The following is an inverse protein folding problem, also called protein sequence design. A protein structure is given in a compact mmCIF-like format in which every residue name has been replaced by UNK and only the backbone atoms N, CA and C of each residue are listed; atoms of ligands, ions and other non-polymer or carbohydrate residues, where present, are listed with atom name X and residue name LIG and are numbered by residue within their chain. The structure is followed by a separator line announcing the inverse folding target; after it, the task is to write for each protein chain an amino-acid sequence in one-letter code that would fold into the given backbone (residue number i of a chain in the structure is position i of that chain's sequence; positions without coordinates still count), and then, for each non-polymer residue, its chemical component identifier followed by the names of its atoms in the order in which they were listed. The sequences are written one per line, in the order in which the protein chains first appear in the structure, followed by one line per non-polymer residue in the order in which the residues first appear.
data_IF_631078759813
#
_entry.id   IF_631078759813
#
_cell.length_a   1.000
_cell.length_b   1.000
_cell.length_c   1.000
_cell.angle_alpha   90.00
_cell.angle_beta   90.00
_cell.angle_gamma   90.00
#
_symmetry.space_group_name_H-M   'P 1'
#
loop_
_entity.id
_entity.type
_entity.pdbx_description
1 polymer ?
#
# COMPACT_ATOMS: atom_id res chain seq x y z
N UNK A 1 25.84 22.85 -10.25
CA UNK A 1 25.50 21.67 -8.99
C UNK A 1 23.91 21.88 -8.60
N UNK A 2 23.37 23.30 -7.72
CA UNK A 2 22.22 23.54 -7.14
C UNK A 2 20.96 23.40 -8.04
N UNK A 3 21.37 23.77 -9.39
CA UNK A 3 20.16 24.15 -10.65
C UNK A 3 20.07 22.33 -10.94
N UNK A 4 20.70 21.87 -11.39
CA UNK A 4 20.73 20.06 -11.50
C UNK A 4 20.12 19.25 -10.13
N UNK A 5 20.46 19.73 -9.18
CA UNK A 5 19.73 19.08 -7.59
C UNK A 5 18.18 19.44 -7.90
N UNK A 6 18.05 20.86 -8.08
CA UNK A 6 16.55 21.44 -8.01
C UNK A 6 15.70 20.77 -9.06
N UNK A 7 16.47 20.42 -10.30
CA UNK A 7 15.16 20.00 -11.34
C UNK A 7 15.19 18.47 -11.00
N UNK A 8 16.30 17.42 -10.43
CA UNK A 8 16.38 16.30 -10.30
C UNK A 8 15.20 16.46 -9.22
N UNK A 9 15.16 17.08 -8.04
CA UNK A 9 13.82 16.83 -7.13
C UNK A 9 13.03 17.22 -7.43
N UNK A 10 12.63 17.92 -8.62
CA UNK A 10 11.60 18.44 -9.44
C UNK A 10 10.58 17.06 -9.86
N UNK A 11 11.22 16.85 -10.92
CA UNK A 11 11.29 15.50 -11.67
C UNK A 11 11.11 14.24 -10.97
N UNK A 12 11.51 14.84 -9.80
CA UNK A 12 11.77 13.25 -8.60
C UNK A 12 10.13 13.74 -7.83
N UNK A 13 9.85 14.52 -7.18
CA UNK A 13 8.10 14.84 -7.24
C UNK A 13 7.35 14.39 -8.36
N UNK A 14 7.29 14.78 -9.22
CA UNK A 14 6.35 14.35 -10.62
C UNK A 14 6.50 13.04 -10.56
N UNK A 15 7.01 12.27 -10.29
CA UNK A 15 7.28 10.51 -10.82
C UNK A 15 6.82 10.20 -9.04
N UNK A 16 6.71 11.29 -7.98
CA UNK A 16 5.40 10.37 -6.75
C UNK A 16 4.41 10.75 -7.12
N UNK A 17 4.16 12.20 -7.62
CA UNK A 17 2.52 12.53 -8.26
C UNK A 17 1.82 11.34 -8.58
N UNK A 18 2.85 11.11 -9.88
CA UNK A 18 2.64 10.15 -11.01
C UNK A 18 1.84 8.78 -10.14
N UNK A 19 2.76 8.38 -9.45
CA UNK A 19 2.32 7.29 -8.62
C UNK A 19 1.96 7.46 -7.16
N UNK A 20 1.66 8.02 -7.58
CA UNK A 20 0.62 8.24 -6.05
C UNK A 20 -0.98 8.47 -6.61
N UNK A 21 -1.49 9.22 -7.93
CA UNK A 21 -2.22 8.92 -8.76
C UNK A 21 -3.01 8.00 -9.44
N UNK A 22 -1.92 6.88 -9.35
CA UNK A 22 -1.82 5.59 -10.31
C UNK A 22 -2.60 4.55 -8.94
N UNK A 23 -2.29 4.67 -7.69
CA UNK A 23 -2.72 4.50 -6.57
C UNK A 23 -4.05 4.70 -6.57
N UNK A 24 -4.30 6.11 -6.19
CA UNK A 24 -5.74 6.44 -6.03
C UNK A 24 -7.03 5.98 -6.86
N UNK A 25 -6.95 6.17 -8.20
CA UNK A 25 -7.01 5.37 -9.34
C UNK A 25 -7.25 4.05 -8.66
N UNK A 26 -6.38 3.00 -8.61
CA UNK A 26 -6.62 1.76 -8.14
C UNK A 26 -7.35 1.60 -6.71
N UNK A 27 -7.59 1.95 -5.95
CA UNK A 27 -8.08 2.11 -4.62
C UNK A 27 -9.44 2.23 -4.72
N UNK A 28 -9.96 3.21 -5.45
CA UNK A 28 -11.10 4.10 -5.86
C UNK A 28 -12.15 3.22 -6.74
N UNK A 29 -11.21 1.86 -7.84
CA UNK A 29 -11.82 1.07 -8.98
C UNK A 29 -12.01 -0.02 -7.55
N UNK A 30 -11.26 -0.77 -6.33
CA UNK A 30 -12.00 -1.79 -5.96
C UNK A 30 -12.92 -1.37 -4.72
N UNK A 31 -12.87 -0.56 -4.45
CA UNK A 31 -13.47 0.15 -3.03
C UNK A 31 -15.13 0.05 -3.88
N UNK A 32 -15.38 0.42 -4.74
CA UNK A 32 -16.64 0.46 -5.91
C UNK A 32 -16.63 -0.77 -5.89
N UNK A 33 -16.11 -1.79 -6.21
CA UNK A 33 -16.80 -3.46 -6.77
C UNK A 33 -17.07 -3.73 -5.02
N UNK A 34 -15.56 -3.62 -3.90
CA UNK A 34 -16.25 -3.83 -2.27
C UNK A 34 -17.35 -3.52 -1.83
N UNK A 35 -17.78 -2.40 -2.27
CA UNK A 35 -19.41 -1.80 -2.37
C UNK A 35 -19.77 -2.75 -2.53
N UNK A 36 -20.27 -3.33 -3.71
CA UNK A 36 -21.49 -4.09 -4.94
C UNK A 36 -21.29 -5.56 -3.93
N UNK A 37 -19.82 -6.46 -3.42
CA UNK A 37 -19.73 -7.33 -2.84
C UNK A 37 -20.30 -7.72 -1.41
N UNK A 38 -20.33 -6.62 -1.05
CA UNK A 38 -20.97 -6.59 0.56
C UNK A 38 -22.51 -5.93 0.63
N UNK A 39 -23.08 -5.82 -0.96
CA UNK A 39 -24.74 -6.19 -0.99
C UNK A 39 -24.93 -7.68 -1.30
N UNK A 40 -24.31 -8.18 -1.95
CA UNK A 40 -24.53 -10.30 -2.01
C UNK A 40 -24.07 -10.90 -0.71
N UNK A 41 -23.76 -10.25 0.47
CA UNK A 41 -22.60 -11.20 1.27
C UNK A 41 -24.45 -11.09 2.45
N UNK A 42 -24.16 -12.14 3.40
CA UNK A 42 -25.05 -12.28 4.34
C UNK A 42 -24.15 -11.14 5.33
N UNK A 43 -24.69 -10.40 6.20
CA UNK A 43 -24.70 -8.76 7.09
C UNK A 43 -23.80 -9.44 8.45
N UNK A 44 -22.99 -10.10 8.28
CA UNK A 44 -22.03 -10.89 9.53
C UNK A 44 -20.98 -10.46 9.32
N UNK A 45 -20.23 -10.15 10.58
CA UNK A 45 -18.47 -9.83 10.59
C UNK A 45 -17.72 -11.30 9.87
N UNK A 46 -16.70 -10.51 8.97
CA UNK A 46 -16.03 -11.27 8.58
C UNK A 46 -14.56 -10.65 8.80
N UNK A 47 -13.50 -11.46 9.59
CA UNK A 47 -12.28 -10.88 9.42
C UNK A 47 -11.56 -11.13 8.40
N UNK A 48 -11.63 -11.70 7.98
CA UNK A 48 -10.72 -11.69 6.27
C UNK A 48 -11.36 -10.64 5.54
N UNK A 49 -12.45 -10.48 5.23
CA UNK A 49 -12.73 -9.14 4.79
C UNK A 49 -12.86 -7.81 5.31
N UNK A 50 -12.39 -7.75 6.40
CA UNK A 50 -12.08 -6.35 7.28
C UNK A 50 -10.37 -6.98 6.84
N UNK A 51 -9.56 -7.09 6.61
CA UNK A 51 -8.22 -7.23 6.46
C UNK A 51 -7.99 -6.73 4.95
N UNK A 52 -8.66 -7.15 4.04
CA UNK A 52 -9.14 -6.78 2.99
C UNK A 52 -9.40 -5.38 2.56
N UNK A 53 -10.16 -5.02 3.75
CA UNK A 53 -10.57 -3.55 3.38
C UNK A 53 -9.50 -2.57 4.26
N UNK A 54 -8.96 -3.09 5.41
CA UNK A 54 -7.59 -2.63 5.90
C UNK A 54 -6.43 -2.22 4.83
N UNK A 55 -6.33 -3.56 4.02
CA UNK A 55 -5.43 -3.53 2.88
C UNK A 55 -5.77 -2.46 2.21
N UNK A 56 -6.60 -2.34 1.06
CA UNK A 56 -7.76 -1.30 0.91
C UNK A 56 -6.92 0.37 1.32
N UNK A 57 -7.19 0.24 2.49
CA UNK A 57 -7.38 1.73 3.53
C UNK A 57 -5.55 1.94 3.45
N UNK A 58 -4.57 1.08 3.54
CA UNK A 58 -3.17 1.19 3.48
C UNK A 58 -2.65 1.25 2.29
N UNK A 59 -3.49 1.09 1.48
CA UNK A 59 -3.20 1.80 -0.27
C UNK A 59 -3.37 2.77 -0.62
N UNK A 60 -4.28 3.58 0.14
CA UNK A 60 -4.93 4.71 0.21
C UNK A 60 -4.16 5.64 0.94
N UNK A 61 -3.66 5.46 2.12
CA UNK A 61 -2.62 5.88 2.80
C UNK A 61 -1.49 6.19 2.28
N UNK A 62 -0.98 5.39 1.61
CA UNK A 62 0.65 5.09 0.30
C UNK A 62 0.49 6.26 -0.44
N UNK A 63 -0.75 6.74 -0.81
CA UNK A 63 -1.03 7.32 -2.23
C UNK A 63 -0.80 9.02 -1.21
N UNK A 64 -2.00 9.31 -0.26
CA UNK A 64 -1.79 10.70 0.20
C UNK A 64 -0.01 10.95 0.44
N UNK A 65 0.40 9.88 1.20
CA UNK A 65 2.04 10.02 1.94
C UNK A 65 2.89 9.75 1.02
N UNK A 66 2.72 9.55 -0.18
CA UNK A 66 3.26 9.91 -1.71
C UNK A 66 2.96 11.04 -2.10
N UNK A 67 2.05 11.53 -2.05
CA UNK A 67 1.67 12.99 -2.15
C UNK A 67 2.28 14.05 -1.45
N UNK A 68 2.87 14.01 0.29
CA UNK A 68 2.85 15.06 0.94
C UNK A 68 4.51 14.93 0.59
N UNK A 69 4.95 13.58 0.62
CA UNK A 69 6.30 13.78 -0.29
C UNK A 69 6.96 14.30 -1.50
N UNK A 70 6.19 13.97 -2.58
CA UNK A 70 5.84 15.01 -3.81
C UNK A 70 6.34 16.63 -3.23
N UNK A 71 5.02 16.77 -2.39
CA UNK A 71 4.80 18.25 -2.24
C UNK A 71 5.93 19.04 -1.11
N UNK A 72 7.02 18.18 -0.34
CA UNK A 72 7.86 18.29 -0.03
C UNK A 72 9.07 18.64 -1.20
N UNK A 73 9.16 17.78 -1.63
CA UNK A 73 10.23 17.70 -2.73
C UNK A 73 10.54 19.01 -3.84
N UNK A 74 9.04 19.29 -4.11
CA UNK A 74 8.91 20.67 -4.54
C UNK A 74 9.00 21.92 -3.75
N UNK A 75 7.79 21.80 -2.81
CA UNK A 75 7.79 23.04 -2.12
C UNK A 75 9.02 23.49 -1.11
N UNK A 76 8.93 22.38 -0.34
CA UNK A 76 10.75 22.80 0.66
C UNK A 76 11.93 22.45 -0.02
N UNK A 77 12.27 21.62 -0.98
CA UNK A 77 13.43 21.42 -1.30
C UNK A 77 13.89 21.80 -2.32
N UNK A 78 13.04 21.93 -3.69
CA UNK A 78 13.50 22.33 -5.48
C UNK A 78 13.53 23.62 -5.03
N UNK A 79 12.23 24.40 -4.88
CA UNK A 79 12.15 25.86 -5.01
C UNK A 79 12.65 26.29 -3.96
N UNK A 80 13.33 26.39 -2.73
CA UNK A 80 13.98 27.46 -1.80
C UNK A 80 15.27 27.71 -2.43
N UNK A 81 16.25 25.71 -2.83
CA UNK A 81 17.29 25.32 -3.09
C UNK A 81 17.63 26.51 -4.59
N UNK A 82 16.66 26.81 -5.51
CA UNK A 82 16.59 27.43 -6.93
C UNK A 82 17.08 28.94 -6.04
N UNK A 83 16.12 29.26 -5.19
CA UNK A 83 15.91 30.85 -4.70
C UNK A 83 17.30 31.13 -4.19
N UNK A 84 17.44 30.66 -2.98
CA UNK A 84 19.08 30.74 -2.22
C UNK A 84 20.03 30.46 -2.80
N UNK A 85 20.26 29.57 -3.69
CA UNK A 85 21.69 29.30 -4.64
C UNK A 85 21.40 30.37 -5.94
N UNK A 86 20.16 30.94 -6.39
CA UNK A 86 20.40 32.13 -7.49
C UNK A 86 20.67 33.34 -6.26
N UNK A 87 20.43 33.92 -5.20
CA UNK A 87 21.16 34.70 -4.89
C UNK A 87 22.39 34.37 -4.15
N UNK A 88 22.85 33.48 -4.08
CA UNK A 88 24.44 33.63 -3.96
C UNK A 88 25.06 33.60 -4.93
N UNK A 89 24.53 33.29 -6.24
CA UNK A 89 25.18 33.23 -7.70
C UNK A 89 25.19 34.73 -7.96
N UNK A 90 23.95 35.89 -7.49
CA UNK A 90 24.38 37.22 -7.76
C UNK A 90 25.38 37.98 -7.47
N UNK A 91 25.76 37.51 -5.38
CA UNK A 91 26.32 38.13 -4.88
C UNK A 91 28.14 37.45 -5.54
N UNK A 92 28.24 36.33 -5.80
CA UNK A 92 29.42 35.49 -6.39
C UNK A 92 30.07 37.00 -7.83
N UNK A 93 28.60 37.12 -8.44
CA UNK A 93 29.08 37.83 -9.53
C UNK A 93 29.29 39.38 -9.14
N UNK A 94 29.02 40.22 -8.15
CA UNK A 94 29.36 41.29 -7.81
C UNK A 94 30.60 41.41 -7.07
N UNK A 95 31.23 40.15 -6.74
CA UNK A 95 32.48 40.14 -5.87
C UNK A 95 33.47 40.11 -7.04
N UNK A 96 33.09 39.43 -8.25
CA UNK A 96 34.07 39.54 -9.83
C UNK A 96 34.67 40.91 -10.40
N UNK A 97 33.16 41.25 -10.30
CA UNK A 97 32.70 42.82 -10.67
C UNK A 97 33.24 43.73 -10.10
N UNK A 98 33.34 43.52 -8.55
CA UNK A 98 34.15 44.43 -7.71
C UNK A 98 35.82 44.68 -7.81
N UNK A 99 36.32 43.28 -8.16
CA UNK A 99 37.76 42.58 -8.49
C UNK A 99 38.41 43.30 -9.94
N UNK A 100 37.22 43.27 -10.82
CA UNK A 100 37.67 43.93 -12.25
C UNK A 100 37.91 45.26 -12.63
N UNK A 101 37.14 45.68 -11.30
CA UNK A 101 37.17 47.47 -11.08
C UNK A 101 38.09 47.86 -10.54
N UNK A 102 38.85 47.20 -9.65
CA UNK A 102 39.61 47.14 -8.95
C UNK A 102 41.22 47.04 -9.71
N UNK A 103 41.29 46.01 -10.46
CA UNK A 103 42.06 45.69 -11.40
C UNK A 103 42.30 46.74 -12.65
N UNK A 104 41.23 47.70 -12.68
CA UNK A 104 41.21 48.38 -13.47
C UNK A 104 41.74 49.58 -12.82
N UNK A 105 41.40 50.02 -11.92
CA UNK A 105 42.07 51.27 -11.11
C UNK A 105 43.47 51.24 -10.67
N UNK A 106 43.78 50.15 -10.52
CA UNK A 106 45.46 49.59 -9.98
C UNK A 106 46.39 49.92 -11.26
N UNK A 107 45.68 49.18 -12.96
CA UNK A 107 46.11 49.58 -13.96
C UNK A 107 46.73 50.55 -14.73
N UNK A 108 45.07 51.24 -14.23
CA UNK A 108 45.50 53.34 -14.68
C UNK A 108 46.66 53.73 -13.70
N UNK A 109 46.65 53.77 -12.54
CA UNK A 109 47.88 54.08 -11.48
C UNK A 109 49.03 53.87 -11.99
N UNK A 110 49.20 52.48 -12.82
CA UNK A 110 50.68 51.80 -13.31
C UNK A 110 50.74 52.40 -14.44
N UNK A 111 49.48 52.69 -15.06
CA UNK A 111 50.06 53.76 -16.44
C UNK A 111 50.35 55.22 -16.72
N UNK A 112 49.83 55.68 -15.42
CA UNK A 112 50.30 57.38 -14.77
C UNK A 112 52.07 57.27 -14.63
N UNK A 113 52.14 56.14 -13.15
CA UNK A 113 53.40 56.14 -12.77
C UNK A 113 54.22 55.71 -14.29
N UNK A 114 54.32 54.80 -15.36
CA UNK A 114 55.05 54.91 -16.17
C UNK A 114 55.29 56.18 -16.84
N UNK A 115 54.41 56.92 -17.45
CA UNK A 115 54.13 58.32 -17.68
C UNK A 115 54.83 59.32 -17.09
N UNK A 116 54.78 59.15 -16.32
CA UNK A 116 55.55 60.23 -14.92
C UNK A 116 57.21 59.92 -15.15
N UNK A 117 57.50 58.46 -15.38
CA UNK A 117 58.58 57.94 -15.40
C UNK A 117 59.73 58.42 -16.54
N UNK A 118 58.84 58.44 -17.59
CA UNK A 118 59.17 58.90 -19.30
C UNK A 118 59.50 60.32 -19.08
N UNK A 119 58.67 60.83 -18.58
CA UNK A 119 58.64 62.39 -18.82
C UNK A 119 60.09 62.60 -17.62
N UNK A 120 60.26 62.14 -16.59
CA UNK A 120 61.28 62.58 -15.54
C UNK A 120 62.24 62.43 -16.85
N UNK A 121 62.64 61.31 -17.38
CA UNK A 121 63.91 60.56 -18.43
C UNK A 121 63.88 62.08 -19.25
N UNK A 122 63.08 61.84 -20.06
CA UNK A 122 63.13 63.26 -21.11
C UNK A 122 63.63 64.49 -20.87
N UNK A 123 63.47 65.45 -19.09
CA UNK A 123 63.66 66.06 -18.59
C UNK A 123 65.12 66.06 -18.34
N UNK A 124 65.40 64.96 -17.80
CA UNK A 124 66.39 64.72 -16.93
C UNK A 124 67.78 64.96 -18.77
N UNK A 125 67.19 64.12 -19.87
CA UNK A 125 68.27 63.83 -21.06
C UNK A 125 68.14 65.48 -21.64
N UNK A 126 67.22 66.09 -21.55
CA UNK A 126 66.77 67.41 -22.27
C UNK A 126 67.86 68.66 -21.28
N UNK A 127 68.21 68.07 -19.89
CA UNK A 127 68.88 69.44 -19.01
C UNK A 127 69.87 68.97 -18.93
N UNK A 128 70.87 67.68 -19.81
CA UNK A 128 72.22 67.03 -19.89
C UNK A 128 72.83 67.97 -21.17
N UNK A 129 71.51 67.84 -22.33
CA UNK A 129 72.24 68.00 -23.67
C UNK A 129 72.46 70.08 -23.45
N UNK A 130 71.31 70.41 -22.78
CA UNK A 130 71.37 72.19 -22.70
C UNK A 130 71.14 72.61 -21.55
N UNK A 131 72.28 72.33 -20.42
CA UNK A 131 72.03 73.41 -19.56
C UNK A 131 71.32 74.73 -19.39
N UNK A 132 70.36 74.80 -18.83
CA UNK A 132 69.89 75.97 -18.27
C UNK A 132 68.97 76.39 -17.06
N UNK A 133 68.55 77.46 -16.41
CA UNK A 133 67.83 77.30 -15.08
C UNK A 133 66.50 76.90 -15.80
N UNK A 134 66.10 77.14 -16.70
CA UNK A 134 64.35 76.32 -17.13
C UNK A 134 64.86 75.12 -17.78
N UNK A 135 65.52 74.38 -17.92
CA UNK A 135 65.81 72.80 -18.10
C UNK A 135 66.02 72.58 -16.49
N UNK A 136 66.59 73.30 -15.74
CA UNK A 136 66.87 72.76 -14.37
C UNK A 136 65.48 72.78 -13.93
N UNK A 137 64.60 73.67 -13.32
CA UNK A 137 63.19 73.58 -13.11
C UNK A 137 62.63 72.31 -13.82
N UNK A 138 62.52 72.40 -14.80
CA UNK A 138 61.33 71.02 -15.40
C UNK A 138 61.83 69.94 -15.34
N UNK A 139 63.48 69.71 -15.07
CA UNK A 139 64.17 68.65 -14.61
C UNK A 139 63.39 68.26 -13.01
N UNK A 140 63.50 69.01 -12.03
CA UNK A 140 63.17 68.60 -10.33
C UNK A 140 61.85 69.07 -10.75
N UNK A 141 60.81 69.52 -11.29
CA UNK A 141 59.10 69.61 -11.44
C UNK A 141 59.30 68.34 -11.77
N UNK A 142 59.19 67.41 -12.82
CA UNK A 142 59.32 66.08 -13.23
C UNK A 142 59.98 64.97 -12.28
N UNK A 143 61.03 65.32 -11.72
CA UNK A 143 61.18 64.24 -10.57
C UNK A 143 60.57 64.14 -9.34
N UNK A 144 59.72 65.48 -8.92
CA UNK A 144 59.13 65.46 -7.67
C UNK A 144 57.73 65.01 -7.92
N UNK A 145 57.41 65.42 -9.49
CA UNK A 145 55.84 64.63 -9.57
C UNK A 145 56.24 63.30 -10.40
N UNK A 146 57.30 62.30 -10.30
CA UNK A 146 57.74 60.93 -10.83
C UNK A 146 57.72 60.47 -8.87
N UNK A 147 58.67 61.27 -8.28
CA UNK A 147 58.34 60.46 -6.87
C UNK A 147 57.20 60.37 -5.90
N UNK A 148 56.69 61.72 -6.18
CA UNK A 148 55.14 61.80 -5.72
C UNK A 148 54.38 60.43 -5.96
N UNK A 149 54.26 60.39 -7.55
CA UNK A 149 53.43 59.40 -8.05
C UNK A 149 54.10 58.08 -7.87
N UNK A 150 55.15 57.90 -7.55
CA UNK A 150 55.74 56.05 -7.46
C UNK A 150 54.92 56.16 -5.57
N UNK A 151 55.27 56.45 -4.77
CA UNK A 151 54.46 56.41 -3.73
C UNK A 151 53.16 56.32 -3.35
N UNK A 152 52.49 57.65 -4.46
CA UNK A 152 50.83 56.90 -4.41
C UNK A 152 50.56 55.42 -5.13
N UNK A 153 51.29 54.89 -6.39
CA UNK A 153 51.17 53.72 -6.13
C UNK A 153 51.52 52.41 -5.62
N UNK A 154 52.60 52.66 -5.32
CA UNK A 154 53.21 51.63 -4.08
C UNK A 154 52.18 51.97 -3.25
N UNK A 155 51.60 52.76 -2.23
CA UNK A 155 50.65 52.78 -0.76
C UNK A 155 49.39 52.26 -1.70
N UNK A 156 48.75 52.58 -3.38
CA UNK A 156 47.53 52.15 -3.97
C UNK A 156 47.68 50.22 -3.98
N UNK A 157 49.25 50.01 -4.23
CA UNK A 157 49.44 48.37 -4.08
C UNK A 157 49.24 47.87 -2.94
N UNK A 158 49.97 48.15 -1.74
CA UNK A 158 50.10 47.53 -0.56
C UNK A 158 48.55 47.41 -0.29
N UNK A 159 47.60 48.71 -0.31
CA UNK A 159 46.46 48.41 0.02
C UNK A 159 45.28 47.58 -0.60
N UNK A 160 45.97 46.99 -2.25
CA UNK A 160 45.12 46.29 -2.71
C UNK A 160 45.30 45.22 -2.32
N UNK A 161 46.97 44.61 -2.52
CA UNK A 161 47.28 43.49 -2.26
C UNK A 161 47.19 42.85 -1.21
N UNK A 162 47.40 43.93 0.11
CA UNK A 162 47.40 43.41 1.76
C UNK A 162 45.84 43.44 2.74
N UNK A 163 45.47 44.41 1.65
CA UNK A 163 43.57 44.50 2.40
C UNK A 163 42.95 44.03 1.53
N UNK A 164 42.35 44.62 0.64
CA UNK A 164 41.28 44.52 -0.91
C UNK A 164 41.03 43.22 -0.95
N UNK A 165 42.12 42.98 -1.49
CA UNK A 165 41.94 41.38 -2.38
C UNK A 165 41.68 40.37 -1.38
N UNK A 166 42.39 40.18 -0.19
CA UNK A 166 42.28 39.18 0.76
C UNK A 166 40.30 39.87 1.39
N UNK A 167 40.07 40.67 1.56
CA UNK A 167 38.60 40.75 2.30
C UNK A 167 37.84 39.92 0.96
N UNK A 168 38.26 40.53 -0.12
CA UNK A 168 37.14 39.81 -1.18
C UNK A 168 36.75 37.91 -1.76
N UNK A 169 38.17 37.68 -1.34
CA UNK A 169 38.72 36.22 -0.70
C UNK A 169 37.38 35.89 0.22
N UNK A 170 37.74 36.74 1.19
CA UNK A 170 36.79 36.38 2.64
C UNK A 170 35.23 36.25 2.14
N UNK A 171 35.04 37.41 1.87
CA UNK A 171 33.63 37.33 1.18
C UNK A 171 33.10 36.10 0.02
N UNK A 172 33.70 36.06 -0.66
CA UNK A 172 34.21 34.29 -1.80
C UNK A 172 33.94 33.50 -0.95
N UNK A 173 34.45 33.32 0.08
CA UNK A 173 34.59 31.98 0.73
C UNK A 173 33.29 31.89 2.02
N UNK A 174 32.98 33.14 2.49
CA UNK A 174 31.38 33.34 2.99
C UNK A 174 30.89 32.43 2.32
N UNK A 175 30.37 33.11 0.87
CA UNK A 175 29.90 32.96 -0.24
C UNK A 175 29.47 31.31 -0.61
N UNK A 176 30.81 30.75 -0.61
CA UNK A 176 30.56 29.28 -0.97
C UNK A 176 30.41 28.51 0.22
N UNK A 177 30.46 28.41 1.37
CA UNK A 177 30.38 28.19 2.77
C UNK A 177 28.68 27.61 2.72
N UNK A 178 28.37 29.12 2.96
CA UNK A 178 26.64 29.37 2.61
C UNK A 178 26.22 28.25 1.19
N UNK A 179 26.64 28.31 0.32
CA UNK A 179 25.62 27.62 -0.39
C UNK A 179 26.08 26.11 -0.61
N UNK A 180 27.16 25.95 0.30
CA UNK A 180 27.45 24.30 0.25
C UNK A 180 26.56 23.88 1.60
N UNK A 181 26.27 24.82 2.51
CA UNK A 181 25.18 24.59 3.41
C UNK A 181 23.94 24.32 2.87
N UNK A 182 23.59 25.43 1.92
CA UNK A 182 22.30 25.35 1.21
C UNK A 182 21.86 23.86 0.62
N UNK A 183 23.20 23.44 -0.03
CA UNK A 183 22.84 22.19 -0.91
C UNK A 183 22.98 21.47 0.13
N UNK A 184 23.82 20.91 1.03
CA UNK A 184 23.82 19.86 1.86
C UNK A 184 22.37 19.23 2.93
N UNK A 185 21.49 21.12 3.38
CA UNK A 185 20.32 20.87 3.82
C UNK A 185 19.19 20.50 3.17
N UNK A 186 19.00 21.33 1.71
CA UNK A 186 18.58 20.57 0.61
C UNK A 186 18.47 18.67 0.45
N UNK A 187 19.52 18.50 0.94
CA UNK A 187 19.48 17.09 -0.16
C UNK A 187 19.71 16.09 1.52
N UNK A 188 19.58 16.69 2.49
CA UNK A 188 19.18 16.51 3.95
C UNK A 188 17.25 16.12 4.21
N UNK A 189 16.97 17.39 3.65
CA UNK A 189 15.51 17.23 4.33
C UNK A 189 14.45 16.59 3.09
N UNK A 190 15.46 16.45 1.45
CA UNK A 190 14.53 15.54 0.92
C UNK A 190 14.89 14.19 1.34
N UNK A 191 16.19 13.86 1.95
CA UNK A 191 16.16 12.19 2.32
C UNK A 191 15.48 12.18 3.59
N UNK A 192 15.11 12.97 4.51
CA UNK A 192 14.43 12.84 5.47
C UNK A 192 12.80 12.68 5.28
N UNK A 193 12.47 13.24 4.45
CA UNK A 193 10.92 13.40 3.90
C UNK A 193 10.79 11.65 3.23
N UNK A 194 11.84 11.55 2.30
CA UNK A 194 11.30 10.08 2.30
C UNK A 194 11.87 8.59 2.97
N UNK A 195 12.20 9.00 4.10
CA UNK A 195 13.05 8.08 5.15
C UNK A 195 11.62 7.74 5.91
N UNK A 196 10.82 9.26 6.18
CA UNK A 196 9.80 8.86 7.43
C UNK A 196 8.67 8.64 6.40
N UNK A 197 8.10 8.66 5.33
CA UNK A 197 7.35 7.83 4.74
C UNK A 197 7.74 6.77 4.59
N UNK A 198 8.54 5.68 4.22
CA UNK A 198 9.28 5.01 4.33
C UNK A 198 9.13 3.77 5.87
N UNK A 199 9.28 4.37 7.12
CA UNK A 199 9.35 3.91 8.47
C UNK A 199 8.27 4.08 9.00
N UNK A 200 6.82 4.88 8.36
CA UNK A 200 5.58 4.95 8.67
C UNK A 200 4.37 3.73 7.79
N UNK A 201 5.46 3.75 6.60
CA UNK A 201 4.65 2.79 5.43
C UNK A 201 5.18 1.26 6.24
N UNK A 202 6.31 1.17 6.60
CA UNK A 202 6.50 -0.45 7.05
C UNK A 202 5.44 -0.88 7.95
N UNK A 203 5.74 0.28 9.20
CA UNK A 203 4.60 -0.07 10.73
C UNK A 203 3.40 -0.36 10.16
N UNK A 204 2.25 0.51 9.47
CA UNK A 204 1.60 0.00 9.05
C UNK A 204 0.80 -0.97 8.31
N UNK A 205 2.01 -1.97 7.01
CA UNK A 205 2.19 -3.11 6.97
C UNK A 205 2.43 -4.33 7.71
N UNK A 206 3.22 -4.15 8.61
CA UNK A 206 3.40 -5.41 9.82
C UNK A 206 1.99 -5.09 10.65
N UNK A 207 1.51 -4.02 11.09
CA UNK A 207 0.28 -4.38 11.86
C UNK A 207 -0.82 -5.33 10.70
N UNK A 208 -1.28 -4.98 9.35
CA UNK A 208 -1.53 -5.61 8.38
C UNK A 208 -1.43 -6.45 8.43
N UNK A 209 -0.23 -7.13 8.20
CA UNK A 209 0.45 -8.55 8.38
C UNK A 209 -0.62 -9.08 9.66
N UNK A 210 -0.13 -8.82 10.90
CA UNK A 210 -0.38 -9.03 12.12
C UNK A 210 -2.22 -9.17 12.25
N UNK A 211 -2.86 -8.60 11.78
CA UNK A 211 -4.14 -8.85 11.25
C UNK A 211 -4.74 -9.92 10.33
N UNK A 212 -4.03 -10.04 9.26
CA UNK A 212 -3.96 -11.25 8.67
C UNK A 212 -3.86 -12.17 8.90
N UNK A 213 -2.55 -12.39 10.11
CA UNK A 213 -2.66 -13.87 11.07
C UNK A 213 -3.68 -13.91 12.01
N UNK A 214 -4.30 -12.52 12.18
CA UNK A 214 -5.42 -13.17 13.15
C UNK A 214 -6.96 -13.38 12.33
N UNK A 215 -6.91 -14.04 11.51
CA UNK A 215 -8.17 -14.31 10.41
C UNK A 215 -8.22 -15.52 10.70
N UNK A 216 -9.57 -16.06 11.41
CA UNK A 216 -9.77 -17.44 11.69
C UNK A 216 -10.95 -17.76 10.94
N UNK A 217 -11.02 -18.77 10.41
CA UNK A 217 -11.91 -19.36 9.40
C UNK A 217 -13.11 -19.67 10.11
N UNK A 218 -12.89 -20.22 11.23
CA UNK A 218 -14.29 -20.83 12.45
C UNK A 218 -14.79 -19.96 12.93
N UNK A 219 -14.24 -18.68 13.41
CA UNK A 219 -14.81 -17.57 13.93
C UNK A 219 -15.93 -16.96 12.71
N UNK A 220 -15.11 -16.81 11.72
CA UNK A 220 -15.97 -16.39 10.66
C UNK A 220 -17.48 -16.71 10.41
N UNK A 221 -17.11 -18.44 10.07
CA UNK A 221 -18.59 -19.26 10.19
C UNK A 221 -19.17 -19.09 11.23
N UNK A 222 -18.53 -18.88 12.69
CA UNK A 222 -19.47 -18.95 13.61
C UNK A 222 -20.34 -17.69 13.83
N UNK A 223 -19.70 -16.64 12.80
CA UNK A 223 -20.67 -14.94 12.60
C UNK A 223 -21.58 -15.47 11.79
N UNK A 224 -21.27 -15.98 10.38
CA UNK A 224 -22.38 -16.13 9.91
C UNK A 224 -23.66 -17.38 10.00
N UNK A 225 -23.12 -18.58 10.67
CA UNK A 225 -24.46 -19.07 11.45
C UNK A 225 -25.43 -18.15 12.00
N UNK A 226 -24.84 -17.54 12.63
CA UNK A 226 -25.44 -16.86 13.77
C UNK A 226 -26.27 -15.57 12.93
N UNK A 227 -25.60 -15.51 11.83
CA UNK A 227 -26.17 -14.49 10.77
C UNK A 227 -28.15 -14.86 10.35
N UNK A 228 -27.58 -16.59 9.79
CA UNK A 228 -29.02 -17.19 9.48
C UNK A 228 -30.03 -17.33 9.96
N UNK A 229 -31.26 -16.90 9.49
CA UNK A 229 -32.66 -17.12 10.52
C UNK A 229 -32.92 -18.46 10.52
N UNK A 230 -32.51 -18.91 12.06
CA UNK A 230 -32.95 -20.18 12.14
C UNK A 230 -34.86 -20.58 13.06
N UNK A 231 -35.15 -20.87 12.26
CA UNK A 231 -36.82 -21.36 12.56
C UNK A 231 -36.51 -22.10 14.18
N UNK A 232 -37.60 -20.79 14.39
CA UNK A 232 -38.11 -21.55 16.26
C UNK A 232 -38.20 -22.57 16.70
N UNK A 233 -38.52 -23.75 15.67
CA UNK A 233 -39.12 -24.91 16.09
C UNK A 233 -38.06 -26.18 15.66
N UNK A 234 -37.38 -25.41 15.21
CA UNK A 234 -35.80 -26.88 14.85
C UNK A 234 -35.34 -28.00 15.65
N UNK A 235 -35.31 -27.84 17.28
CA UNK A 235 -35.10 -28.35 18.14
C UNK A 235 -35.94 -29.70 18.40
N UNK A 236 -37.29 -29.96 17.39
CA UNK A 236 -37.83 -31.44 18.28
C UNK A 236 -37.71 -31.56 16.69
N UNK A 237 -37.20 -32.76 16.47
CA UNK A 237 -37.44 -33.91 15.32
C UNK A 237 -39.24 -34.05 15.28
N UNK A 238 -39.43 -33.54 13.78
CA UNK A 238 -41.37 -33.95 13.60
C UNK A 238 -41.71 -35.45 13.53
N UNK A 239 -41.65 -36.26 14.59
CA UNK A 239 -42.46 -36.99 14.43
C UNK A 239 -43.98 -37.41 13.70
N UNK A 240 -43.90 -37.96 13.10
CA UNK A 240 -45.58 -38.42 12.85
C UNK A 240 -46.40 -39.57 13.69
N UNK A 241 -47.40 -38.89 14.23
CA UNK A 241 -48.44 -39.91 15.25
C UNK A 241 -49.34 -40.49 14.44
N UNK A 242 -49.16 -41.98 14.99
CA UNK A 242 -50.22 -42.94 14.50
C UNK A 242 -51.80 -42.13 14.29
N UNK A 243 -52.31 -42.44 13.21
CA UNK A 243 -54.07 -41.45 13.05
C UNK A 243 -54.81 -42.89 12.69
N UNK A 244 -55.81 -43.16 13.97
CA UNK A 244 -56.71 -44.11 13.49
C UNK A 244 -57.67 -43.78 12.91
N UNK A 245 -58.40 -44.42 11.78
CA UNK A 245 -59.51 -43.86 10.65
C UNK A 245 -60.72 -43.14 11.52
N UNK A 246 -60.42 -41.66 11.48
CA UNK A 246 -61.09 -40.99 11.77
C UNK A 246 -62.92 -41.28 11.21
N UNK A 247 -63.83 -41.70 12.24
CA UNK A 247 -65.19 -42.02 11.86
C UNK A 247 -65.60 -41.18 11.40
N UNK A 248 -65.67 -41.43 9.91
CA UNK A 248 -67.38 -40.78 9.30
C UNK A 248 -68.49 -40.60 9.77
N UNK A 249 -68.69 -39.28 10.81
CA UNK A 249 -70.05 -39.10 11.00
C UNK A 249 -69.54 -38.43 12.36
N UNK A 250 -69.57 -36.98 11.87
CA UNK A 250 -69.80 -35.81 12.68
C UNK A 250 -70.98 -35.30 11.82
N UNK A 251 -72.16 -35.45 12.21
CA UNK A 251 -73.54 -34.83 12.00
C UNK A 251 -74.07 -35.41 12.82
N UNK A 252 -74.83 -33.96 13.66
CA UNK A 252 -76.06 -33.65 14.52
C UNK A 252 -76.82 -34.72 15.02
N UNK A 253 -76.73 -35.36 16.49
CA UNK A 253 -78.20 -35.86 16.74
C UNK A 253 -77.81 -37.20 17.80
N UNK A 254 -78.27 -37.20 19.16
CA UNK A 254 -78.86 -38.16 19.90
C UNK A 254 -79.38 -39.53 18.86
N UNK A 255 -78.94 -40.21 20.11
CA UNK A 255 -79.83 -41.75 20.40
C UNK A 255 -79.69 -43.18 19.93
N UNK A 256 -79.21 -43.72 20.54
CA UNK A 256 -79.74 -45.74 20.08
C UNK A 256 -80.08 -45.94 18.81
N UNK A 257 -78.63 -47.18 18.55
CA UNK A 257 -78.97 -48.31 18.09
C UNK A 257 -77.98 -49.15 17.91
N UNK A 258 -77.76 -50.45 17.93
CA UNK A 258 -77.44 -51.50 17.20
C UNK A 258 -76.03 -52.13 17.57
N UNK A 259 -75.92 -52.21 19.05
CA UNK A 259 -74.97 -54.07 18.07
C UNK A 259 -74.57 -54.65 17.12
N UNK A 260 -73.91 -54.39 15.95
CA UNK A 260 -73.22 -55.07 15.29
C UNK A 260 -72.21 -54.23 14.49
N UNK A 261 -71.24 -53.63 15.08
CA UNK A 261 -70.02 -52.55 14.55
C UNK A 261 -68.98 -52.88 15.42
N UNK A 262 -68.25 -53.71 16.45
CA UNK A 262 -67.61 -53.55 16.80
C UNK A 262 -66.22 -53.63 16.28
N UNK A 263 -65.96 -52.59 15.32
CA UNK A 263 -64.76 -52.08 14.56
C UNK A 263 -63.10 -52.57 15.50
N UNK A 264 -62.74 -53.62 15.00
CA UNK A 264 -61.51 -53.63 15.51
C UNK A 264 -60.72 -52.30 15.40
N UNK A 265 -60.69 -51.18 16.64
CA UNK A 265 -59.64 -50.09 16.94
C UNK A 265 -58.42 -50.51 17.00
N UNK A 266 -57.96 -50.40 15.57
CA UNK A 266 -56.18 -50.44 15.62
C UNK A 266 -55.42 -49.96 16.25
N UNK A 267 -54.36 -50.47 16.69
CA UNK A 267 -53.38 -49.38 17.58
C UNK A 267 -52.22 -49.45 16.82
N UNK A 268 -51.24 -48.71 17.38
CA UNK A 268 -49.83 -48.45 16.25
C UNK A 268 -49.11 -49.81 16.78
N UNK A 269 -49.56 -51.05 16.44
CA UNK A 269 -49.07 -52.23 16.56
C UNK A 269 -49.21 -53.30 15.17
N UNK A 270 -48.85 -54.29 15.11
CA UNK A 270 -48.78 -54.91 13.82
C UNK A 270 -49.79 -56.40 14.38
N UNK A 271 -51.04 -56.16 13.56
CA UNK A 271 -51.96 -57.02 13.38
C UNK A 271 -50.92 -59.14 13.10
N UNK A 272 -51.39 -59.97 13.55
CA UNK A 272 -50.48 -60.99 14.05
C UNK A 272 -51.88 -62.39 13.86
N UNK A 273 -52.92 -62.41 13.41
CA UNK A 273 -54.04 -63.26 13.62
C UNK A 273 -54.25 -64.32 12.18
N UNK A 274 -54.81 -65.25 12.67
CA UNK A 274 -54.62 -66.16 11.29
C UNK A 274 -54.80 -66.25 9.93
N UNK A 275 -55.31 -64.61 10.14
CA UNK A 275 -55.47 -64.01 8.66
C UNK A 275 -54.87 -63.67 7.58
N UNK A 276 -54.41 -62.76 8.84
CA UNK A 276 -53.11 -61.71 8.93
C UNK A 276 -51.42 -62.14 9.02
N UNK A 277 -51.25 -62.95 9.65
CA UNK A 277 -49.94 -63.98 9.83
C UNK A 277 -49.56 -64.09 8.71
N UNK A 278 -50.18 -64.93 7.68
CA UNK A 278 -49.60 -64.89 6.29
C UNK A 278 -48.45 -64.32 5.25
N UNK A 279 -48.73 -62.98 5.35
CA UNK A 279 -47.87 -62.33 4.82
C UNK A 279 -47.05 -61.59 5.97
N UNK A 280 -47.19 -61.23 7.13
CA UNK A 280 -46.00 -60.65 8.03
C UNK A 280 -44.85 -61.26 7.80
N UNK A 281 -44.86 -62.71 8.07
CA UNK A 281 -43.42 -63.46 7.83
C UNK A 281 -42.36 -63.18 6.82
N UNK A 282 -43.52 -63.41 5.42
CA UNK A 282 -42.47 -62.86 4.12
C UNK A 282 -42.12 -61.81 4.23
N UNK A 283 -42.83 -60.59 4.40
CA UNK A 283 -42.48 -59.65 4.45
C UNK A 283 -41.14 -59.07 5.38
N UNK A 284 -41.02 -59.59 6.57
CA UNK A 284 -40.14 -60.02 7.35
C UNK A 284 -38.97 -59.98 6.99
N UNK A 285 -39.13 -60.98 6.47
CA UNK A 285 -37.87 -61.64 6.01
C UNK A 285 -37.43 -60.89 4.56
N UNK A 286 -38.35 -60.53 3.51
CA UNK A 286 -38.34 -59.56 2.47
C UNK A 286 -36.82 -58.26 3.37
N UNK A 287 -37.65 -57.81 4.14
CA UNK A 287 -36.91 -56.56 4.78
C UNK A 287 -35.85 -56.47 5.19
N UNK A 288 -35.58 -58.10 6.07
CA UNK A 288 -34.11 -58.44 6.47
C UNK A 288 -33.32 -58.99 5.52
N UNK A 289 -33.38 -59.51 4.30
CA UNK A 289 -32.80 -59.44 3.46
C UNK A 289 -32.20 -57.76 2.54
N UNK A 290 -33.36 -57.17 2.45
CA UNK A 290 -33.12 -55.37 2.16
C UNK A 290 -32.43 -54.87 2.78
N UNK A 291 -32.32 -54.84 4.14
CA UNK A 291 -31.70 -54.74 4.99
C UNK A 291 -30.06 -54.72 4.88
N UNK A 292 -29.99 -56.10 4.44
CA UNK A 292 -28.45 -56.59 4.23
C UNK A 292 -28.05 -55.77 3.53
N UNK A 293 -28.67 -56.11 2.19
CA UNK A 293 -28.21 -55.34 0.77
C UNK A 293 -28.01 -53.95 0.93
N UNK A 294 -28.79 -53.66 1.81
CA UNK A 294 -28.44 -51.72 1.87
C UNK A 294 -27.18 -51.37 2.56
N UNK A 295 -26.91 -52.47 3.26
CA UNK A 295 -25.54 -52.44 4.59
C UNK A 295 -24.72 -52.60 3.30
N UNK A 296 -24.24 -53.18 2.74
CA UNK A 296 -23.34 -53.56 1.38
C UNK A 296 -23.24 -52.59 0.75
N UNK A 297 -24.28 -51.82 0.26
CA UNK A 297 -23.95 -50.85 -0.34
C UNK A 297 -23.76 -49.66 0.07
N UNK A 298 -24.43 -48.89 1.37
CA UNK A 298 -23.96 -47.76 1.94
C UNK A 298 -22.20 -48.46 2.33
N UNK A 299 -21.56 -49.29 2.72
CA UNK A 299 -20.42 -50.07 2.70
C UNK A 299 -19.40 -49.41 1.22
N UNK A 300 -19.88 -50.18 0.20
CA UNK A 300 -18.97 -49.65 -1.48
C UNK A 300 -19.43 -48.22 -1.03
N UNK A 301 -20.47 -47.54 -1.09
CA UNK A 301 -20.38 -46.20 -1.12
C UNK A 301 -19.32 -45.31 -0.26
N UNK A 302 -19.58 -45.68 0.86
CA UNK A 302 -18.41 -44.96 2.01
C UNK A 302 -16.98 -45.29 0.94
N UNK A 303 -16.32 -46.59 0.94
CA UNK A 303 -15.68 -46.86 0.00
C UNK A 303 -15.07 -46.00 -0.73
N UNK A 304 -15.99 -45.67 -1.92
CA UNK A 304 -15.77 -44.95 -2.82
C UNK A 304 -15.86 -43.46 -2.47
N UNK A 305 -16.40 -42.93 -1.34
CA UNK A 305 -16.77 -41.75 -0.87
C UNK A 305 -15.07 -41.51 -0.81
N UNK A 306 -14.75 -42.30 0.37
CA UNK A 306 -12.95 -41.84 1.13
C UNK A 306 -12.26 -41.85 -0.14
N UNK A 307 -12.14 -43.28 -0.83
CA UNK A 307 -11.03 -42.67 -2.15
C UNK A 307 -11.08 -41.73 -3.09
N UNK A 308 -12.28 -41.31 -3.22
CA UNK A 308 -12.46 -40.32 -4.38
C UNK A 308 -12.20 -38.80 -3.36
N UNK A 309 -12.31 -38.79 -2.02
CA UNK A 309 -11.66 -37.62 -0.95
C UNK A 309 -10.17 -37.83 -0.75
N UNK A 310 -9.64 -38.97 -0.81
CA UNK A 310 -8.19 -39.05 -0.86
C UNK A 310 -7.35 -38.83 -2.07
N UNK A 311 -8.31 -38.79 -2.95
CA UNK A 311 -7.52 -38.66 -4.55
C UNK A 311 -7.92 -36.95 -4.84
N UNK A 312 -8.80 -36.35 -4.14
CA UNK A 312 -9.09 -35.06 -3.51
C UNK A 312 -8.24 -33.87 -2.89
N UNK A 313 -7.22 -34.74 -1.63
CA UNK A 313 -6.88 -34.05 -0.92
C UNK A 313 -5.34 -34.47 -1.54
N UNK A 314 -4.47 -35.40 -2.32
CA UNK A 314 -3.95 -35.53 -3.19
C UNK A 314 -3.71 -34.38 -4.30
N UNK A 315 -4.63 -34.43 -4.97
CA UNK A 315 -4.88 -33.33 -5.90
C UNK A 315 -4.74 -31.85 -5.35
N UNK A 316 -5.43 -31.30 -4.40
CA UNK A 316 -5.20 -30.11 -3.78
C UNK A 316 -3.69 -30.12 -3.20
N UNK A 317 -3.36 -30.48 -2.62
CA UNK A 317 -1.52 -30.90 -2.04
C UNK A 317 -0.72 -31.06 -3.08
N UNK A 318 -0.50 -31.48 -4.42
CA UNK A 318 0.08 -31.13 -5.34
C UNK A 318 -0.30 -29.81 -6.80
N UNK A 319 -1.24 -28.95 -6.22
CA UNK A 319 -1.68 -27.76 -6.51
C UNK A 319 -2.33 -27.76 -7.60
N UNK A 320 -2.98 -29.07 -7.85
CA UNK A 320 -3.86 -29.46 -9.04
C UNK A 320 -5.48 -29.53 -8.88
N UNK A 321 -5.89 -28.07 -8.77
CA UNK A 321 -7.11 -27.16 -8.34
C UNK A 321 -8.28 -28.15 -9.42
N UNK A 322 -7.76 -27.55 -10.76
CA UNK A 322 -9.23 -27.79 -12.09
C UNK A 322 -9.02 -29.34 -11.41
N UNK A 323 -8.31 -30.73 -11.32
CA UNK A 323 -8.94 -31.61 -11.06
C UNK A 323 -9.29 -32.26 -9.85
N UNK A 324 -9.11 -31.53 -8.85
CA UNK A 324 -9.65 -31.46 -7.53
C UNK A 324 -11.09 -30.93 -7.87
N UNK A 325 -11.37 -30.07 -8.69
CA UNK A 325 -12.69 -29.52 -8.72
C UNK A 325 -13.81 -30.02 -9.39
N UNK A 326 -12.89 -30.69 -10.86
CA UNK A 326 -13.49 -31.86 -11.22
C UNK A 326 -14.35 -33.13 -10.61
N UNK A 327 -13.56 -33.63 -10.05
CA UNK A 327 -13.78 -34.42 -9.00
C UNK A 327 -14.82 -34.24 -7.44
N UNK A 328 -14.77 -32.80 -7.28
CA UNK A 328 -15.83 -32.31 -6.32
C UNK A 328 -17.54 -32.38 -6.58
N UNK A 329 -17.98 -32.55 -7.98
CA UNK A 329 -19.20 -33.01 -8.30
C UNK A 329 -19.39 -34.61 -7.70
N UNK A 330 -18.58 -35.30 -8.16
CA UNK A 330 -18.53 -36.82 -8.38
C UNK A 330 -18.64 -37.25 -6.54
N UNK A 331 -17.63 -36.37 -5.64
CA UNK A 331 -18.21 -36.63 -4.73
C UNK A 331 -19.45 -36.07 -3.46
N UNK A 332 -19.64 -34.84 -3.94
CA UNK A 332 -21.27 -34.71 -3.75
C UNK A 332 -22.66 -35.48 -3.74
N UNK A 333 -22.44 -35.64 -5.25
CA UNK A 333 -23.35 -36.89 -5.68
C UNK A 333 -23.03 -38.42 -4.60
N UNK A 334 -22.09 -38.49 -5.05
CA UNK A 334 -21.61 -39.89 -3.61
C UNK A 334 -21.74 -40.03 -2.13
N UNK A 335 -21.53 -38.84 -1.82
CA UNK A 335 -22.37 -38.57 -0.41
C UNK A 335 -23.69 -37.86 -0.81
N UNK A 336 -24.34 -38.04 -1.48
CA UNK A 336 -25.59 -37.62 -1.13
C UNK A 336 -26.39 -39.23 -1.32
N UNK A 337 -25.87 -39.77 -2.40
CA UNK A 337 -26.28 -41.15 -2.44
C UNK A 337 -25.93 -42.09 -1.40
N UNK A 338 -25.47 -42.05 -0.48
CA UNK A 338 -25.00 -42.43 0.58
C UNK A 338 -25.48 -42.13 1.65
N UNK A 339 -25.94 -41.30 1.97
CA UNK A 339 -26.79 -40.35 3.14
C UNK A 339 -27.89 -40.85 2.37
N UNK A 340 -28.61 -41.09 1.16
CA UNK A 340 -30.40 -41.54 0.95
C UNK A 340 -30.29 -43.32 1.04
N UNK A 341 -29.14 -43.84 1.15
CA UNK A 341 -29.33 -45.04 1.18
C UNK A 341 -29.31 -45.50 3.04
N UNK A 342 -28.65 -44.69 3.32
CA UNK A 342 -28.60 -44.61 5.22
C UNK A 342 -29.80 -44.40 5.73
N UNK A 343 -30.27 -43.11 5.05
CA UNK A 343 -31.88 -43.01 5.23
C UNK A 343 -32.66 -43.79 5.13
N UNK A 344 -33.00 -44.84 4.02
CA UNK A 344 -33.34 -46.19 3.69
C UNK A 344 -33.40 -47.06 4.44
N UNK A 345 -31.82 -47.14 4.83
CA UNK A 345 -31.72 -48.30 5.71
C UNK A 345 -32.70 -48.28 7.35
N UNK A 346 -32.62 -46.77 8.13
CA UNK A 346 -32.97 -46.07 9.25
C UNK A 346 -34.54 -47.04 9.18
N UNK A 347 -35.04 -46.31 7.77
CA UNK A 347 -36.58 -46.84 7.61
C UNK A 347 -36.64 -48.02 8.11
N UNK A 348 -35.78 -49.00 7.23
CA UNK A 348 -35.97 -50.24 6.97
C UNK A 348 -36.01 -51.33 8.39
N UNK A 349 -34.70 -50.93 8.87
CA UNK A 349 -34.36 -51.24 10.43
C UNK A 349 -35.78 -50.82 11.23
N UNK A 350 -36.24 -49.36 11.23
CA UNK A 350 -37.20 -49.36 11.97
C UNK A 350 -38.68 -50.39 11.68
N UNK A 351 -38.79 -50.81 10.95
CA UNK A 351 -40.19 -51.68 10.05
C UNK A 351 -39.99 -53.26 10.82
N UNK A 352 -38.53 -54.02 10.57
CA UNK A 352 -38.02 -55.05 11.33
C UNK A 352 -38.50 -55.41 12.91
N UNK A 353 -38.17 -54.05 13.38
CA UNK A 353 -38.19 -54.24 14.74
C UNK A 353 -39.53 -54.16 15.22
#
# INVERSE_FOLDING_TARGET
MSFHFSDFTENLAQLYEQHAEALQVLVSGYRKRNGELRKERPACQSNLFQAWETFLQEIEADSQATIDVASSLSRQVSRPLLERSFYRKVQSRKVFTHRESFDTIISKTEEKLSKCRIDYKQCFIAHRQNPTQLTLTQYIDSHNAYVQQLHATNAMLEAYHCETLPQLMQELEEIYNDLCNIVAEAVLQGAEAIAAKALEQARRYDSLANQCKSVSPSQDLGFFVRSLPVPSNAQRVPKKAFAPPQSAIQGDGDDLSTEYGVGFALRNELVVDKGASIQVRPSLEALKRESQELEIQIKQLQDSVDALVRSQIRGIESQLYNKANEIQEDISMKKFDLRAKQIHLAAVRAQVR
#
